data_IF_789814338006
#
_entry.id   IF_789814338006
#
_cell.length_a   1.000
_cell.length_b   1.000
_cell.length_c   1.000
_cell.angle_alpha   90.00
_cell.angle_beta   90.00
_cell.angle_gamma   90.00
#
_symmetry.space_group_name_H-M   'P 1'
#
loop_
_entity.id
_entity.type
_entity.pdbx_description
1 polymer ?
#
# COMPACT_ATOMS: atom_id res chain seq x y z
N UNK A 1 3.61 23.25 -15.77
CA UNK A 1 4.32 22.58 -17.46
C UNK A 1 2.88 21.48 -18.10
N UNK A 2 3.12 21.66 -19.10
CA UNK A 2 2.50 20.75 -19.83
C UNK A 2 2.67 18.96 -19.88
N UNK A 3 1.92 18.23 -18.84
CA UNK A 3 1.95 16.44 -18.84
C UNK A 3 1.59 16.31 -20.06
N UNK A 4 2.09 15.90 -21.22
CA UNK A 4 1.11 14.84 -22.15
C UNK A 4 1.71 13.28 -21.76
N UNK A 5 0.78 12.31 -21.76
CA UNK A 5 1.00 10.71 -21.15
C UNK A 5 0.46 9.92 -22.24
N UNK A 6 0.21 8.99 -22.83
CA UNK A 6 0.17 8.09 -23.69
C UNK A 6 -1.05 7.22 -22.59
N UNK A 7 -1.40 6.04 -23.21
CA UNK A 7 -1.50 5.04 -22.43
C UNK A 7 -0.86 4.78 -21.35
N UNK A 8 -2.03 4.56 -19.91
CA UNK A 8 -1.32 4.03 -18.45
C UNK A 8 -1.87 3.00 -18.23
N UNK A 9 -1.27 1.83 -17.50
CA UNK A 9 -2.03 1.09 -16.89
C UNK A 9 -1.40 0.97 -15.70
N UNK A 10 -1.62 1.22 -14.64
CA UNK A 10 -1.12 1.29 -13.73
C UNK A 10 -2.50 -0.08 -12.55
N UNK A 11 -1.37 -1.17 -12.37
CA UNK A 11 -1.46 -2.59 -12.06
C UNK A 11 -2.51 -2.41 -10.28
N UNK A 12 -1.39 -1.87 -8.76
CA UNK A 12 -1.85 -1.22 -8.12
C UNK A 12 -0.74 -0.18 -7.44
N UNK A 13 -1.74 0.37 -6.14
CA UNK A 13 -0.56 1.63 -5.94
C UNK A 13 -0.93 1.14 -4.05
N UNK A 14 -0.48 0.78 -3.60
CA UNK A 14 -0.45 0.15 -2.21
C UNK A 14 -0.05 1.40 -1.45
N UNK A 15 0.09 1.06 -0.14
CA UNK A 15 0.24 1.94 1.40
C UNK A 15 1.45 2.95 1.16
N UNK A 16 0.97 4.81 1.17
CA UNK A 16 1.85 5.39 1.19
C UNK A 16 2.22 6.11 -0.01
N UNK A 17 1.35 5.12 -1.79
CA UNK A 17 1.62 5.30 -2.77
C UNK A 17 1.28 6.40 -3.58
N UNK A 18 1.81 7.01 -4.19
CA UNK A 18 0.92 8.21 -4.89
C UNK A 18 1.92 8.03 -6.39
N UNK A 19 0.81 8.01 -7.23
CA UNK A 19 1.66 8.23 -8.87
C UNK A 19 0.49 9.12 -9.65
N UNK A 20 1.40 10.36 -9.97
CA UNK A 20 1.43 11.62 -10.57
C UNK A 20 2.02 11.53 -12.14
N UNK A 21 1.52 12.17 -12.52
CA UNK A 21 2.05 12.65 -13.87
C UNK A 21 1.73 14.32 -14.33
N UNK A 22 3.17 14.45 -14.04
CA UNK A 22 3.27 15.92 -14.33
C UNK A 22 3.56 16.89 -13.05
N UNK A 23 3.87 17.71 -13.11
CA UNK A 23 4.47 18.55 -11.82
C UNK A 23 3.86 18.26 -10.59
N UNK A 24 4.39 18.18 -9.54
CA UNK A 24 3.93 18.46 -8.00
C UNK A 24 4.61 19.39 -7.43
N UNK A 25 4.05 20.26 -6.53
CA UNK A 25 4.46 20.77 -5.85
C UNK A 25 5.21 20.78 -4.05
N UNK A 26 4.52 19.36 -3.61
CA UNK A 26 5.12 18.92 -2.26
C UNK A 26 4.56 17.61 -2.40
N UNK A 27 4.42 16.59 -1.59
CA UNK A 27 3.91 15.50 -0.99
C UNK A 27 4.11 15.08 0.60
N UNK A 28 3.76 14.54 0.75
CA UNK A 28 3.75 14.07 2.11
C UNK A 28 3.01 12.78 2.33
N UNK A 29 3.45 11.66 2.00
CA UNK A 29 1.92 10.21 2.33
C UNK A 29 2.62 10.00 3.38
N UNK A 30 1.79 10.20 4.45
CA UNK A 30 2.13 9.04 5.71
C UNK A 30 1.12 7.99 5.83
N UNK A 31 1.76 6.75 6.19
CA UNK A 31 1.19 5.69 6.13
C UNK A 31 1.47 4.39 7.32
N UNK A 32 0.73 4.44 8.35
CA UNK A 32 0.89 2.68 8.98
C UNK A 32 0.14 1.62 8.52
N UNK A 33 0.91 0.33 8.37
CA UNK A 33 0.23 -0.53 7.61
C UNK A 33 0.28 -2.02 8.35
N UNK A 34 -0.60 -2.54 8.91
CA UNK A 34 -0.41 -4.00 9.49
C UNK A 34 -1.27 -5.00 8.31
N UNK A 35 -0.73 -5.71 7.84
CA UNK A 35 -0.94 -6.54 6.71
C UNK A 35 -0.30 -8.24 7.10
N UNK A 36 -1.80 -8.58 7.30
CA UNK A 36 -1.91 -9.99 7.41
C UNK A 36 -2.60 -11.09 6.17
N UNK A 37 -1.64 -11.75 5.85
CA UNK A 37 -2.21 -12.80 4.49
C UNK A 37 -1.84 -13.95 4.97
N UNK A 38 -3.30 -14.27 4.07
CA UNK A 38 -3.67 -16.23 3.87
C UNK A 38 -2.98 -16.83 2.82
N UNK A 39 -3.05 -17.98 2.46
CA UNK A 39 -3.09 -18.54 1.49
C UNK A 39 -3.68 -17.58 0.12
N UNK A 40 -2.65 -17.48 -1.21
CA UNK A 40 -3.59 -17.29 -2.37
C UNK A 40 -3.45 -15.62 -2.20
N UNK A 41 -3.27 -14.39 -0.77
CA UNK A 41 -3.70 -13.37 -1.07
C UNK A 41 -2.56 -12.42 -2.00
N UNK A 42 -2.61 -11.44 -2.27
CA UNK A 42 -2.06 -10.68 -2.94
C UNK A 42 -1.76 -10.74 -4.39
N UNK A 43 -2.28 -11.51 -4.95
CA UNK A 43 -2.29 -11.70 -6.07
C UNK A 43 -2.98 -10.47 -7.07
N UNK A 44 -2.17 -10.00 -8.05
CA UNK A 44 -2.67 -9.07 -8.47
C UNK A 44 -2.40 -9.69 -10.26
N UNK A 45 -3.12 -9.64 -11.41
CA UNK A 45 -2.64 -9.74 -12.59
C UNK A 45 -3.82 -10.47 -13.30
N UNK A 46 -3.73 -10.95 -14.31
CA UNK A 46 -4.63 -11.54 -15.26
C UNK A 46 -4.21 -13.09 -15.45
N UNK A 47 -4.70 -13.94 -15.48
CA UNK A 47 -4.83 -15.44 -15.17
C UNK A 47 -4.17 -16.00 -14.19
N UNK A 48 -4.81 -15.76 -13.00
CA UNK A 48 -4.10 -16.37 -12.05
C UNK A 48 -5.20 -17.56 -11.49
N UNK A 49 -4.53 -18.52 -11.14
CA UNK A 49 -5.53 -19.89 -10.74
C UNK A 49 -4.77 -20.37 -9.24
N UNK A 50 -5.28 -20.27 -8.07
CA UNK A 50 -4.70 -20.45 -6.93
C UNK A 50 -5.36 -21.40 -6.59
N UNK A 51 -4.59 -22.94 -6.56
CA UNK A 51 -5.42 -24.57 -5.59
C UNK A 51 -4.56 -24.54 -4.36
N UNK A 52 -5.08 -23.83 -3.37
CA UNK A 52 -4.94 -23.97 -1.71
C UNK A 52 -5.36 -25.01 -0.79
N UNK A 53 -5.08 -26.04 -0.53
CA UNK A 53 -5.84 -27.10 0.86
C UNK A 53 -6.06 -26.55 2.07
N UNK A 54 -4.92 -25.41 2.75
CA UNK A 54 -5.38 -25.47 3.97
C UNK A 54 -4.75 -24.37 4.04
N UNK A 55 -5.37 -22.84 4.61
CA UNK A 55 -4.61 -21.99 5.30
C UNK A 55 -4.93 -21.48 6.22
N UNK A 56 -3.98 -21.24 7.06
CA UNK A 56 -4.07 -20.78 8.36
C UNK A 56 -3.28 -19.53 8.89
N UNK A 57 -4.10 -18.47 9.06
CA UNK A 57 -3.87 -16.99 9.27
C UNK A 57 -3.42 -16.99 11.05
N UNK A 58 -2.50 -17.04 11.76
CA UNK A 58 -2.33 -16.71 12.89
C UNK A 58 -2.03 -15.79 13.03
N UNK A 59 -2.42 -14.55 13.89
CA UNK A 59 -2.00 -13.33 14.49
C UNK A 59 -2.18 -13.27 15.78
N UNK A 60 -0.60 -13.51 16.45
CA UNK A 60 -0.86 -12.93 18.19
C UNK A 60 -0.33 -11.73 18.03
N UNK A 61 -1.49 -10.73 18.55
CA UNK A 61 -0.39 -9.74 18.71
C UNK A 61 -0.73 -8.98 20.70
N UNK A 62 -0.11 -8.83 21.10
CA UNK A 62 0.58 -8.76 22.41
C UNK A 62 1.02 -7.56 22.40
N UNK A 63 1.14 -6.28 21.85
CA UNK A 63 1.40 -4.98 22.04
C UNK A 63 0.27 -4.20 22.04
N UNK A 64 -0.10 -3.16 23.21
CA UNK A 64 -1.43 -2.49 23.44
C UNK A 64 -1.52 -1.27 22.29
N UNK A 65 0.06 -0.77 21.55
CA UNK A 65 0.33 0.45 21.05
C UNK A 65 1.05 -0.33 19.98
N UNK A 66 0.64 -0.69 18.78
CA UNK A 66 1.00 -0.94 17.60
C UNK A 66 1.43 -0.26 16.41
N UNK A 67 1.08 1.44 16.37
CA UNK A 67 1.94 2.30 15.75
C UNK A 67 1.49 3.62 16.35
N UNK A 68 2.41 3.70 16.95
CA UNK A 68 2.63 6.21 17.13
C UNK A 68 3.39 6.70 15.81
N UNK A 69 1.72 7.26 15.50
CA UNK A 69 2.14 8.22 14.44
C UNK A 69 2.49 9.21 14.70
N UNK A 70 3.55 9.42 14.89
CA UNK A 70 4.20 10.53 15.47
C UNK A 70 4.17 11.70 14.69
N UNK A 71 2.80 12.20 14.53
CA UNK A 71 3.13 13.97 13.86
C UNK A 71 4.33 14.47 14.47
N UNK A 72 5.34 14.36 14.02
CA UNK A 72 6.15 15.53 14.00
C UNK A 72 5.15 16.89 13.47
N UNK A 73 4.77 17.41 14.49
CA UNK A 73 4.34 19.02 14.24
C UNK A 73 5.81 19.81 14.45
N UNK A 74 6.43 20.03 13.23
CA UNK A 74 7.59 20.46 12.93
C UNK A 74 7.77 21.33 11.81
N UNK A 75 6.68 22.15 11.50
CA UNK A 75 7.10 24.05 11.20
C UNK A 75 6.38 24.85 11.78
N UNK A 76 7.19 25.71 12.84
CA UNK A 76 7.20 26.78 13.36
C UNK A 76 6.99 27.94 11.95
#
# INVERSE_FOLDING_TARGET
MPAQVGAVKVVSVSNSGIFNIGDVYAMAPDSSAKTFAGGGSFNTGDGISIDLSNSYTTVYDQDEIDQSDIEEVGAV
#
